data_IF_979734941528
#
_entry.id   IF_979734941528
#
_cell.length_a   1.000
_cell.length_b   1.000
_cell.length_c   1.000
_cell.angle_alpha   90.00
_cell.angle_beta   90.00
_cell.angle_gamma   90.00
#
_symmetry.space_group_name_H-M   'P 1'
#
loop_
_entity.id
_entity.type
_entity.pdbx_description
1 polymer ?
#
# COMPACT_ATOMS: atom_id res chain seq x y z
N UNK A 1 -8.89 -7.24 17.69
CA UNK A 1 -7.86 -7.79 16.64
C UNK A 1 -6.03 -6.32 17.06
N UNK A 2 -5.15 -6.82 17.47
CA UNK A 2 -4.55 -5.83 17.73
C UNK A 2 -2.94 -6.34 15.97
N UNK A 3 -3.18 -4.96 15.44
CA UNK A 3 -2.41 -4.73 13.89
C UNK A 3 -1.25 -4.45 14.39
N UNK A 4 -0.43 -5.57 14.24
CA UNK A 4 1.50 -5.68 14.63
C UNK A 4 2.09 -4.71 13.61
N UNK A 5 1.21 -4.87 12.12
CA UNK A 5 2.02 -3.84 10.78
C UNK A 5 1.26 -4.23 9.71
N UNK A 6 1.56 -3.54 8.52
CA UNK A 6 0.47 -3.52 7.49
C UNK A 6 1.66 -3.64 6.19
N UNK A 7 0.69 -4.33 5.28
CA UNK A 7 1.59 -4.47 4.18
C UNK A 7 0.65 -3.26 3.24
N UNK A 8 1.38 -2.71 2.15
CA UNK A 8 0.13 -1.41 1.34
C UNK A 8 0.79 -1.61 -0.08
N UNK A 9 0.37 -1.18 -0.99
CA UNK A 9 0.16 -0.76 -2.21
C UNK A 9 -0.67 0.69 -2.31
N UNK A 10 0.40 1.80 -3.24
CA UNK A 10 0.24 2.79 -3.46
C UNK A 10 0.51 3.26 -4.88
N UNK A 11 -0.47 4.24 -5.60
CA UNK A 11 -0.43 4.67 -6.72
C UNK A 11 -0.53 6.34 -7.05
N UNK A 12 0.07 6.22 -8.11
CA UNK A 12 -0.14 7.99 -8.61
C UNK A 12 -1.78 8.04 -9.18
N UNK A 13 -2.59 7.36 -9.78
CA UNK A 13 -3.60 7.31 -10.47
C UNK A 13 -3.94 5.06 -10.68
N UNK A 14 -4.97 5.30 -10.84
CA UNK A 14 -5.49 3.42 -11.49
C UNK A 14 -4.91 2.95 -12.37
N UNK A 15 -4.53 1.80 -12.67
CA UNK A 15 -3.66 1.20 -13.37
C UNK A 15 -2.23 2.21 -13.58
N UNK A 16 -1.69 2.80 -12.75
CA UNK A 16 -0.71 3.66 -13.01
C UNK A 16 0.69 3.17 -11.98
N UNK A 17 1.88 4.13 -11.61
CA UNK A 17 3.14 3.42 -10.86
C UNK A 17 2.59 2.87 -9.76
N UNK A 18 3.27 1.73 -9.33
CA UNK A 18 2.95 0.96 -7.81
C UNK A 18 4.28 1.14 -7.30
N UNK A 19 3.75 1.22 -5.70
CA UNK A 19 4.71 1.64 -4.61
C UNK A 19 3.71 0.54 -3.51
N UNK A 20 5.16 -0.38 -3.20
CA UNK A 20 4.66 -1.68 -1.77
C UNK A 20 5.26 -0.77 -0.71
N UNK A 21 4.73 -0.78 0.36
CA UNK A 21 5.27 -0.62 1.55
C UNK A 21 4.94 -1.44 2.69
N UNK A 22 5.97 -1.76 3.47
CA UNK A 22 5.60 -1.95 5.02
C UNK A 22 5.75 -1.07 6.14
N UNK A 23 4.94 -1.08 7.30
CA UNK A 23 4.17 0.06 8.43
C UNK A 23 4.18 -0.54 9.15
N UNK A 24 4.28 -0.20 10.15
CA UNK A 24 3.83 -0.52 11.75
C UNK A 24 2.93 0.27 11.90
N UNK A 25 2.79 1.85 11.44
CA UNK A 25 2.05 2.67 11.92
C UNK A 25 1.65 3.61 10.76
N UNK A 26 0.31 3.95 10.87
CA UNK A 26 -0.55 4.16 9.36
C UNK A 26 -0.32 6.01 9.41
N UNK A 27 0.79 6.44 10.18
CA UNK A 27 1.42 7.72 10.22
C UNK A 27 2.01 7.91 8.76
N UNK A 28 2.46 6.61 8.73
CA UNK A 28 3.88 6.93 7.39
C UNK A 28 2.88 6.75 6.40
N UNK A 29 1.84 6.20 5.98
CA UNK A 29 0.87 6.28 5.20
C UNK A 29 0.59 7.65 4.81
N UNK A 30 -0.24 8.09 5.97
CA UNK A 30 -0.41 9.12 5.66
C UNK A 30 0.82 10.14 5.45
N UNK A 31 2.01 10.38 5.82
CA UNK A 31 3.05 10.85 5.05
C UNK A 31 3.16 11.06 3.28
N UNK A 32 3.24 9.65 3.00
CA UNK A 32 3.25 9.48 1.68
C UNK A 32 2.04 10.04 0.94
N UNK A 33 0.78 10.01 1.39
CA UNK A 33 0.07 11.11 0.83
C UNK A 33 0.18 12.40 0.62
N UNK A 34 0.95 13.38 1.68
CA UNK A 34 0.80 14.39 1.73
C UNK A 34 2.36 14.57 0.88
N UNK A 35 2.72 13.93 0.34
CA UNK A 35 4.12 13.98 -0.51
C UNK A 35 5.31 14.02 0.28
N UNK A 36 5.28 12.79 1.57
CA UNK A 36 6.49 13.27 2.26
C UNK A 36 6.27 11.68 2.57
N UNK A 37 6.85 10.85 1.91
CA UNK A 37 7.25 9.49 2.05
C UNK A 37 8.30 9.14 0.74
N UNK A 38 9.05 8.28 0.99
CA UNK A 38 9.75 7.26 0.09
C UNK A 38 10.19 8.18 -1.37
N UNK A 39 11.24 8.12 -1.35
CA UNK A 39 12.09 9.24 -2.33
C UNK A 39 10.71 8.58 -3.91
N UNK A 40 10.85 7.36 -3.96
CA UNK A 40 10.59 7.16 -5.34
C UNK A 40 9.12 7.21 -5.28
N UNK A 41 8.30 6.82 -3.90
CA UNK A 41 6.66 7.37 -3.98
C UNK A 41 6.67 8.66 -4.28
N UNK A 42 7.26 9.80 -3.72
CA UNK A 42 7.10 10.74 -4.02
C UNK A 42 7.60 11.61 -5.10
N UNK A 43 8.67 11.04 -6.05
CA UNK A 43 8.96 11.09 -7.29
C UNK A 43 8.04 10.57 -8.51
N UNK A 44 6.83 9.83 -7.94
CA UNK A 44 6.12 9.81 -9.30
C UNK A 44 4.71 9.96 -8.37
N UNK A 45 4.33 10.56 -7.35
CA UNK A 45 3.19 10.71 -6.59
C UNK A 45 1.90 9.68 -6.31
N UNK A 46 2.98 8.73 -5.98
CA UNK A 46 1.84 7.88 -5.44
C UNK A 46 1.26 7.93 -4.19
N UNK A 47 -0.05 8.73 -4.30
CA UNK A 47 -0.47 9.37 -2.76
C UNK A 47 -1.92 8.48 -2.37
N UNK A 48 -2.25 7.29 -3.74
CA UNK A 48 -3.60 6.91 -3.43
C UNK A 48 -3.30 5.41 -2.74
N UNK A 49 -3.84 5.55 -2.01
CA UNK A 49 -3.79 4.38 -1.29
C UNK A 49 -4.74 2.56 -1.97
N UNK A 50 -4.45 2.27 -2.80
CA UNK A 50 -5.46 0.80 -3.19
C UNK A 50 -5.37 -0.03 -2.63
N UNK A 51 -4.28 -1.01 -1.87
CA UNK A 51 -4.56 -1.67 -0.81
C UNK A 51 -3.87 -2.01 -0.09
N UNK A 52 -4.31 -2.29 1.21
CA UNK A 52 -3.60 -2.30 2.51
C UNK A 52 -4.21 -3.90 3.05
N UNK A 53 -3.28 -4.81 3.90
CA UNK A 53 -3.09 -5.98 4.03
C UNK A 53 -2.71 -5.58 5.39
N UNK A 54 -3.56 -6.09 6.88
CA UNK A 54 -3.02 -6.09 8.40
C UNK A 54 -2.65 -7.45 8.86
N UNK A 55 -1.64 -7.47 9.70
CA UNK A 55 -1.15 -8.61 10.20
C UNK A 55 -0.83 -8.66 11.54
N UNK A 56 -1.08 -9.40 12.29
CA UNK A 56 -0.51 -9.74 13.89
C UNK A 56 0.80 -8.93 13.89
N UNK A 57 1.70 -9.38 13.35
CA UNK A 57 2.81 -9.30 13.98
C UNK A 57 3.83 -8.41 12.85
N UNK A 58 5.00 -7.59 13.24
CA UNK A 58 5.23 -6.57 11.50
C UNK A 58 6.39 -7.33 11.11
N UNK A 59 6.54 -8.90 11.48
CA UNK A 59 7.37 -9.55 10.61
C UNK A 59 6.86 -10.51 9.46
N UNK A 60 5.26 -10.51 9.51
CA UNK A 60 4.56 -11.21 8.81
C UNK A 60 4.72 -9.94 7.63
N UNK A 61 3.85 -8.75 8.00
CA UNK A 61 3.77 -7.50 7.49
C UNK A 61 5.65 -7.85 6.20
N UNK A 62 6.32 -7.43 6.68
CA UNK A 62 7.77 -7.46 6.04
C UNK A 62 7.55 -8.58 5.30
N UNK A 63 7.44 -9.66 5.20
CA UNK A 63 7.60 -10.83 4.61
C UNK A 63 6.75 -10.90 3.06
N UNK A 64 5.18 -10.33 3.30
CA UNK A 64 4.46 -9.96 2.25
C UNK A 64 5.15 -9.16 1.79
N UNK A 65 5.53 -7.99 2.11
CA UNK A 65 5.97 -6.74 1.18
C UNK A 65 7.12 -6.96 0.20
N UNK A 66 7.93 -7.97 0.91
CA UNK A 66 8.85 -8.74 -0.08
C UNK A 66 8.57 -9.28 -1.44
N UNK A 67 7.29 -10.39 -0.65
CA UNK A 67 6.62 -11.40 -1.76
C UNK A 67 6.37 -10.30 -2.86
N UNK A 68 5.86 -9.39 -2.38
CA UNK A 68 4.97 -8.35 -3.43
C UNK A 68 5.80 -7.68 -4.60
N UNK A 69 6.98 -6.99 -4.14
CA UNK A 69 7.58 -7.00 -4.66
C UNK A 69 8.39 -7.46 -5.28
N UNK A 70 8.93 -8.79 -5.60
CA UNK A 70 8.90 -9.84 -6.65
C UNK A 70 8.03 -10.06 -7.25
N UNK A 71 6.85 -10.03 -7.35
CA UNK A 71 5.91 -10.59 -8.29
C UNK A 71 5.37 -9.62 -9.59
N UNK A 72 5.39 -9.85 -10.73
CA UNK A 72 5.22 -9.38 -11.63
C UNK A 72 3.96 -8.54 -11.78
N UNK A 73 3.98 -7.13 -12.00
CA UNK A 73 3.09 -6.08 -12.29
C UNK A 73 1.27 -7.19 -12.35
N UNK A 74 1.20 -7.08 -13.24
CA UNK A 74 0.03 -8.07 -13.68
C UNK A 74 -0.87 -8.61 -12.26
N UNK A 75 0.35 -9.30 -11.61
CA UNK A 75 0.01 -10.15 -10.26
C UNK A 75 -0.60 -8.94 -9.16
N UNK A 76 0.22 -7.71 -8.71
CA UNK A 76 -0.23 -6.69 -8.11
C UNK A 76 -1.47 -6.16 -8.70
N UNK A 77 -1.74 -5.61 -9.82
CA UNK A 77 -2.97 -5.20 -10.47
C UNK A 77 -3.96 -6.32 -9.71
N UNK A 78 -3.79 -7.69 -10.18
CA UNK A 78 -4.98 -8.35 -10.03
C UNK A 78 -6.10 -8.74 -8.66
N UNK A 79 -4.30 -8.70 -7.45
CA UNK A 79 -4.25 -8.46 -6.23
C UNK A 79 -5.41 -7.00 -5.89
N UNK A 80 -4.85 -6.07 -6.86
CA UNK A 80 -5.85 -4.60 -6.09
C UNK A 80 -6.96 -5.10 -6.36
N UNK A 81 -7.26 -5.74 -7.71
CA UNK A 81 -8.67 -5.92 -8.25
C UNK A 81 -9.65 -6.77 -7.64
N UNK A 82 -9.00 -7.73 -7.02
CA UNK A 82 -10.03 -8.30 -6.01
C UNK A 82 -10.46 -7.57 -5.11
N UNK A 83 -10.23 -6.90 -4.16
CA UNK A 83 -10.61 -6.30 -3.18
C UNK A 83 -10.90 -4.93 -3.51
N UNK A 84 -10.47 -4.30 -4.63
CA UNK A 84 -10.60 -3.11 -5.11
C UNK A 84 -10.79 -2.56 -6.35
N UNK A 85 -11.80 -3.01 -6.78
CA UNK A 85 -11.56 -3.39 -8.86
C UNK A 85 -11.91 -1.72 -9.58
N UNK A 86 -12.37 -0.92 -8.49
CA UNK A 86 -12.38 0.39 -9.49
C UNK A 86 -11.00 1.23 -8.79
N UNK A 87 -9.76 1.13 -8.20
CA UNK A 87 -8.70 1.67 -7.55
C UNK A 87 -9.00 2.88 -6.75
N UNK A 88 -10.15 2.39 -5.89
CA UNK A 88 -10.30 4.12 -5.06
C UNK A 88 -9.28 3.89 -3.83
N UNK A 89 -9.26 5.13 -3.36
CA UNK A 89 -8.39 5.43 -2.71
C UNK A 89 -8.74 4.95 -1.42
N UNK A 90 -8.58 3.64 -0.51
CA UNK A 90 -9.07 3.47 0.14
C UNK A 90 -8.46 4.02 1.98
N UNK A 91 -7.87 4.96 1.84
CA UNK A 91 -7.50 5.89 3.29
C UNK A 91 -8.74 6.15 4.23
N UNK A 92 -9.70 6.83 3.36
CA UNK A 92 -11.02 7.45 4.02
C UNK A 92 -11.50 6.41 4.72
N UNK A 93 -11.66 4.74 4.45
CA UNK A 93 -12.10 3.87 4.88
C UNK A 93 -11.78 3.08 6.06
N UNK A 94 -10.30 3.70 6.31
CA UNK A 94 -9.79 3.19 7.31
C UNK A 94 -9.88 4.04 8.33
N UNK A 95 -10.34 5.08 8.45
CA UNK A 95 -10.56 6.61 9.65
C UNK A 95 -11.95 7.03 9.77
N UNK A 96 -12.93 6.41 8.61
CA UNK A 96 -14.14 6.18 8.89
C UNK A 96 -14.96 4.92 9.89
#
# INVERSE_FOLDING_TARGET
>A
MRVGGYTYIMTNKPFGVLYVGVTADLARIQAHREGRGSAFAKKWGCKLLVLIEMHDRIEHAIVREKQLKNWKRVWKCRLIAESNPNWDDLWDSLNG
#
